data_IF_045269190599
#
_entry.id   IF_045269190599
#
_cell.length_a   1.000
_cell.length_b   1.000
_cell.length_c   1.000
_cell.angle_alpha   90.00
_cell.angle_beta   90.00
_cell.angle_gamma   90.00
#
_symmetry.space_group_name_H-M   'P 1'
#
loop_
_entity.id
_entity.type
_entity.pdbx_description
1 polymer ?
#
# COMPACT_ATOMS: atom_id res chain seq x y z
N UNK A 1 -19.84 27.02 0.65
CA UNK A 1 -19.40 26.38 -0.76
C UNK A 1 -20.06 25.05 -0.96
N UNK A 2 -20.96 24.28 -1.40
CA UNK A 2 -21.34 22.97 -1.60
C UNK A 2 -21.06 23.07 -2.74
N UNK A 3 -20.23 21.74 -3.52
CA UNK A 3 -20.24 20.79 -4.85
C UNK A 3 -18.68 22.00 -5.34
N UNK A 4 -17.53 21.83 -4.95
CA UNK A 4 -16.17 22.19 -5.16
C UNK A 4 -15.23 20.28 -4.73
N UNK A 5 -14.70 20.44 -5.82
CA UNK A 5 -13.72 19.35 -5.84
C UNK A 5 -12.22 19.93 -6.11
N UNK A 6 -11.32 18.97 -5.54
CA UNK A 6 -9.67 19.40 -5.90
C UNK A 6 -9.41 18.43 -6.41
N UNK A 7 -8.37 18.92 -6.93
CA UNK A 7 -7.31 17.63 -8.16
C UNK A 7 -6.28 18.05 -7.83
N UNK A 8 -5.28 16.91 -7.67
CA UNK A 8 -3.84 16.98 -7.76
C UNK A 8 -2.97 15.67 -8.29
N UNK A 9 -2.23 16.22 -8.65
CA UNK A 9 -1.17 14.72 -9.23
C UNK A 9 0.10 14.25 -7.98
N UNK A 10 -0.05 12.89 -8.15
CA UNK A 10 0.99 12.47 -7.60
C UNK A 10 1.44 11.26 -8.44
N UNK A 11 2.96 11.86 -8.42
CA UNK A 11 4.10 11.33 -8.93
C UNK A 11 4.81 10.03 -8.02
N UNK A 12 4.72 9.00 -8.58
CA UNK A 12 6.02 7.70 -7.90
C UNK A 12 6.79 7.29 -9.24
N UNK A 13 8.32 6.87 -8.69
CA UNK A 13 9.32 6.23 -9.86
C UNK A 13 8.20 4.62 -9.46
N UNK A 14 8.71 4.20 -10.28
CA UNK A 14 8.79 2.62 -9.95
C UNK A 14 9.73 1.99 -8.54
N UNK A 15 8.86 1.21 -8.04
CA UNK A 15 9.86 0.93 -6.67
C UNK A 15 10.62 -0.50 -7.32
N UNK A 16 11.41 -0.60 -6.49
CA UNK A 16 12.49 -1.53 -6.53
C UNK A 16 12.15 -2.21 -6.03
N UNK A 17 12.22 -3.87 -6.15
CA UNK A 17 11.82 -4.80 -5.52
C UNK A 17 12.69 -5.82 -5.94
N UNK A 18 12.85 -6.85 -4.57
CA UNK A 18 14.19 -7.69 -4.38
C UNK A 18 13.66 -9.24 -4.22
N UNK A 19 14.43 -10.15 -4.10
CA UNK A 19 14.15 -11.68 -4.44
C UNK A 19 14.15 -11.88 -3.04
N UNK A 20 12.73 -12.56 -2.84
CA UNK A 20 12.69 -13.23 -1.39
C UNK A 20 13.39 -14.25 -1.23
N UNK A 21 14.31 -14.34 -0.16
CA UNK A 21 15.22 -15.45 0.21
C UNK A 21 14.48 -16.40 1.49
N UNK A 22 13.54 -15.73 2.34
CA UNK A 22 12.84 -16.21 3.26
C UNK A 22 11.84 -15.48 3.61
N UNK A 23 10.53 -16.24 4.46
CA UNK A 23 9.55 -15.24 4.97
C UNK A 23 9.12 -15.74 6.03
N UNK A 24 8.32 -15.03 7.12
CA UNK A 24 7.68 -15.85 8.46
C UNK A 24 6.82 -14.85 8.42
N UNK A 25 5.23 -15.05 8.94
CA UNK A 25 4.09 -14.13 9.58
C UNK A 25 3.78 -14.71 10.95
N UNK A 26 4.17 -13.68 11.90
CA UNK A 26 3.80 -13.90 13.37
C UNK A 26 2.34 -12.68 13.47
N UNK A 27 1.42 -13.54 13.00
CA UNK A 27 0.18 -12.48 13.03
C UNK A 27 -1.18 -13.08 13.40
N UNK A 28 -2.45 -12.41 13.49
CA UNK A 28 -3.31 -13.04 13.96
C UNK A 28 -4.50 -12.05 13.47
N UNK A 29 -4.69 -12.78 12.30
CA UNK A 29 -5.69 -11.75 11.21
C UNK A 29 -7.00 -11.50 11.97
N UNK A 30 -7.29 -12.27 12.99
CA UNK A 30 -9.10 -11.97 13.55
C UNK A 30 -8.47 -11.06 14.71
N UNK A 31 -7.55 -11.16 15.12
CA UNK A 31 -7.29 -10.13 16.48
C UNK A 31 -7.22 -8.48 15.43
N UNK A 32 -6.73 -8.34 14.38
CA UNK A 32 -6.21 -7.23 13.65
C UNK A 32 -7.26 -6.74 12.96
N UNK A 33 -7.86 -7.32 12.37
CA UNK A 33 -9.02 -6.99 11.31
C UNK A 33 -10.25 -7.67 11.24
N UNK A 34 -10.60 -8.76 12.85
CA UNK A 34 -12.21 -9.27 12.90
C UNK A 34 -12.05 -10.35 12.13
N UNK A 35 -13.33 -11.12 12.51
CA UNK A 35 -13.48 -12.49 12.51
C UNK A 35 -13.86 -12.87 10.95
N UNK A 36 -14.35 -11.59 9.82
CA UNK A 36 -14.36 -11.79 8.29
C UNK A 36 -12.24 -12.22 8.17
N UNK A 37 -11.77 -12.17 8.72
CA UNK A 37 -10.21 -12.18 8.19
C UNK A 37 -9.71 -13.59 9.09
N UNK A 38 -10.47 -14.02 9.83
CA UNK A 38 -10.06 -15.21 10.94
C UNK A 38 -9.00 -16.45 9.85
N UNK A 39 -10.04 -16.15 8.58
CA UNK A 39 -9.64 -17.64 7.84
C UNK A 39 -8.36 -17.32 6.62
N UNK A 40 -7.33 -16.22 6.91
CA UNK A 40 -5.88 -16.19 6.75
C UNK A 40 -5.06 -16.28 7.50
N UNK A 41 -5.05 -16.48 8.81
CA UNK A 41 -4.63 -17.41 9.69
C UNK A 41 -4.01 -18.85 9.13
N UNK A 42 -4.91 -19.70 8.90
CA UNK A 42 -4.44 -20.91 8.58
C UNK A 42 -4.15 -20.74 6.39
N UNK A 43 -4.03 -19.88 6.22
CA UNK A 43 -3.49 -19.76 4.73
C UNK A 43 -2.10 -19.43 4.34
N UNK A 44 -1.26 -20.34 3.51
CA UNK A 44 -0.14 -20.06 3.00
C UNK A 44 -0.43 -18.11 2.19
N UNK A 45 0.60 -17.34 2.11
CA UNK A 45 0.96 -17.01 1.01
C UNK A 45 0.81 -16.75 -0.01
N UNK A 46 0.22 -16.93 -1.42
CA UNK A 46 0.20 -17.23 -2.31
C UNK A 46 1.33 -16.12 -3.27
N UNK A 47 1.65 -15.36 -2.67
CA UNK A 47 2.83 -14.44 -3.08
C UNK A 47 3.50 -13.49 -2.47
N UNK A 48 4.81 -13.61 -1.97
CA UNK A 48 5.29 -12.48 -1.42
C UNK A 48 6.24 -11.64 -2.28
N UNK A 49 6.55 -10.41 -1.76
CA UNK A 49 7.28 -9.17 -2.60
C UNK A 49 8.34 -8.35 -1.34
N UNK A 50 9.47 -8.16 -1.27
CA UNK A 50 10.13 -7.02 -0.27
C UNK A 50 9.99 -6.11 -1.83
N UNK A 51 9.43 -4.97 -1.39
CA UNK A 51 9.76 -3.96 -2.26
C UNK A 51 10.11 -2.88 -1.30
N UNK A 52 11.35 -2.18 -1.88
CA UNK A 52 11.76 -0.92 -1.53
C UNK A 52 10.58 0.23 -0.79
N UNK A 53 9.64 0.44 -1.72
CA UNK A 53 9.10 1.55 -2.14
C UNK A 53 9.80 3.08 -2.90
N UNK A 54 8.96 3.48 -2.83
CA UNK A 54 9.42 4.57 -3.40
C UNK A 54 8.93 5.98 -2.91
N UNK A 55 9.82 7.32 -2.94
CA UNK A 55 9.32 8.67 -2.49
C UNK A 55 8.16 8.85 -3.08
N UNK A 56 7.39 9.95 -2.55
CA UNK A 56 5.89 10.16 -2.94
C UNK A 56 6.33 11.60 -3.41
N UNK A 57 5.71 12.05 -3.98
CA UNK A 57 5.84 13.62 -4.95
C UNK A 57 4.68 13.62 -4.93
N UNK A 58 3.66 14.97 -4.55
CA UNK A 58 2.12 15.17 -4.01
C UNK A 58 2.23 16.81 -4.93
N UNK A 59 2.00 16.70 -6.37
CA UNK A 59 1.81 18.46 -6.98
C UNK A 59 0.46 18.98 -6.79
N UNK A 60 0.55 20.09 -5.95
CA UNK A 60 -0.88 21.28 -6.34
C UNK A 60 -0.70 21.95 -7.11
N UNK A 61 -1.53 22.13 -7.69
CA UNK A 61 -1.56 23.08 -9.39
C UNK A 61 -0.99 24.21 -8.95
N UNK A 62 -0.15 24.70 -9.34
CA UNK A 62 0.18 25.94 -9.26
C UNK A 62 -0.62 26.97 -10.27
N UNK A 63 -1.42 27.83 -9.72
CA UNK A 63 -2.10 28.68 -10.40
C UNK A 63 -1.08 29.92 -11.60
N UNK A 64 -1.07 29.51 -13.09
CA UNK A 64 -0.72 30.43 -13.64
C UNK A 64 -1.11 31.43 -13.84
N UNK A 65 -0.42 32.45 -14.04
CA UNK A 65 -1.39 33.50 -14.09
C UNK A 65 -1.24 34.18 -15.39
#
# INVERSE_FOLDING_TARGET
MKNRTSEYEVCHPKWDWYKVKDHQLDLDFQKMYGTDFACLNEQQPVSVMLAEGSPVEVKIKKYVA
#
